data_IF_996287559291
#
_entry.id   IF_996287559291
#
_cell.length_a   1.000
_cell.length_b   1.000
_cell.length_c   1.000
_cell.angle_alpha   90.00
_cell.angle_beta   90.00
_cell.angle_gamma   90.00
#
_symmetry.space_group_name_H-M   'P 1'
#
loop_
_entity.id
_entity.type
_entity.pdbx_description
1 polymer ?
#
# COMPACT_ATOMS: atom_id res chain seq x y z
N UNK A 1 -7.71 1.54 -18.39
CA UNK A 1 -8.00 1.19 -17.41
C UNK A 1 -7.61 1.79 -16.39
N UNK A 2 -7.94 2.42 -15.53
CA UNK A 2 -7.35 2.90 -14.45
C UNK A 2 -7.33 2.18 -13.25
N UNK A 3 -5.77 2.01 -12.77
CA UNK A 3 -5.76 1.17 -11.85
C UNK A 3 -5.47 1.96 -10.40
N UNK A 4 -5.67 1.44 -9.27
CA UNK A 4 -5.62 1.90 -7.98
C UNK A 4 -5.13 0.78 -7.50
N UNK A 5 -3.64 1.78 -6.48
CA UNK A 5 -2.99 0.35 -5.48
C UNK A 5 -3.01 1.36 -4.01
N UNK A 6 -2.39 0.66 -2.92
CA UNK A 6 -2.49 0.86 -1.95
C UNK A 6 -1.26 0.53 -1.57
N UNK A 7 0.27 1.15 -0.80
CA UNK A 7 1.30 0.98 -0.30
C UNK A 7 1.59 1.68 1.45
N UNK A 8 1.48 0.69 2.44
CA UNK A 8 1.83 1.48 3.47
C UNK A 8 2.96 1.17 4.13
N UNK A 9 3.90 2.31 4.84
CA UNK A 9 5.19 1.99 4.86
C UNK A 9 5.55 2.30 6.50
N UNK A 10 6.55 1.53 6.76
CA UNK A 10 6.56 1.41 8.41
C UNK A 10 7.54 2.89 8.76
N UNK A 11 7.76 4.09 8.15
CA UNK A 11 8.36 5.21 8.16
C UNK A 11 7.31 6.33 7.40
N UNK A 12 7.26 7.63 8.05
CA UNK A 12 6.48 9.05 7.60
C UNK A 12 7.68 8.96 6.30
N UNK A 13 7.29 10.07 4.96
CA UNK A 13 7.72 10.08 3.71
C UNK A 13 7.28 11.28 3.63
N UNK A 14 7.99 12.25 2.91
CA UNK A 14 7.77 14.36 2.49
C UNK A 14 6.95 13.28 1.14
N UNK A 15 6.93 14.40 0.61
CA UNK A 15 5.73 14.90 -0.57
C UNK A 15 6.85 14.57 -1.98
N UNK A 16 8.01 15.30 -1.21
CA UNK A 16 9.33 15.23 -2.23
C UNK A 16 9.99 13.74 -2.45
N UNK A 17 10.06 13.03 -1.02
CA UNK A 17 10.34 11.70 -0.88
C UNK A 17 9.80 10.29 -1.90
N UNK A 18 8.59 10.60 -2.03
CA UNK A 18 7.53 10.65 -2.69
C UNK A 18 7.89 10.57 -4.31
N UNK A 19 7.49 11.30 -4.47
CA UNK A 19 8.02 11.97 -5.74
C UNK A 19 9.38 11.67 -6.61
N UNK A 20 10.17 11.98 -5.89
CA UNK A 20 11.41 11.01 -6.87
C UNK A 20 11.69 9.91 -6.32
N UNK A 21 11.10 8.84 -5.79
CA UNK A 21 10.91 7.34 -5.75
C UNK A 21 10.10 6.93 -7.54
N UNK A 22 8.96 7.67 -7.65
CA UNK A 22 7.89 7.65 -9.13
C UNK A 22 8.85 8.43 -10.01
N UNK A 23 9.67 9.17 -10.20
CA UNK A 23 10.90 9.81 -10.82
C UNK A 23 11.34 9.28 -11.58
N UNK A 24 11.95 7.87 -10.50
CA UNK A 24 13.11 7.05 -11.21
C UNK A 24 12.43 5.45 -11.88
N UNK A 25 10.93 4.96 -12.06
CA UNK A 25 10.53 4.32 -11.50
C UNK A 25 9.67 4.47 -13.02
N UNK A 26 8.58 5.68 -13.33
CA UNK A 26 7.83 6.26 -14.41
C UNK A 26 8.65 6.49 -15.50
N UNK A 27 7.77 6.31 -17.05
CA UNK A 27 8.34 6.71 -18.07
C UNK A 27 8.85 8.05 -18.26
N UNK A 28 9.61 8.67 -18.74
CA UNK A 28 10.21 10.06 -18.89
C UNK A 28 8.96 10.80 -20.08
N UNK A 29 8.56 12.07 -19.32
CA UNK A 29 7.52 12.78 -19.99
C UNK A 29 5.72 12.74 -19.46
N UNK A 30 5.47 11.60 -18.58
CA UNK A 30 4.45 11.56 -17.28
C UNK A 30 4.64 12.62 -16.59
N UNK A 31 3.31 12.78 -16.13
CA UNK A 31 3.03 13.89 -15.17
C UNK A 31 2.66 13.49 -14.10
N UNK A 32 3.43 13.26 -12.62
CA UNK A 32 3.03 12.76 -11.50
C UNK A 32 2.42 14.22 -10.91
N UNK A 33 1.19 13.30 -9.77
CA UNK A 33 1.12 14.90 -9.02
C UNK A 33 0.86 13.78 -7.59
N UNK A 34 1.89 14.21 -6.42
CA UNK A 34 1.76 13.91 -5.01
C UNK A 34 0.99 15.17 -4.25
N UNK A 35 0.40 14.45 -3.61
CA UNK A 35 -0.26 15.17 -2.21
C UNK A 35 -0.09 14.89 -0.93
N UNK A 36 0.50 16.30 -0.18
CA UNK A 36 0.08 16.26 1.35
C UNK A 36 -1.41 15.40 2.00
N UNK A 37 -1.03 14.71 3.50
CA UNK A 37 -2.10 14.13 3.92
C UNK A 37 -3.24 15.64 4.03
N UNK A 38 -4.61 15.01 3.66
CA UNK A 38 -5.80 15.76 4.09
C UNK A 38 -5.83 16.84 2.83
N UNK A 39 -4.72 16.60 1.75
CA UNK A 39 -5.47 17.72 0.63
C UNK A 39 -6.41 17.56 -0.41
N UNK A 40 -7.27 18.20 -0.84
CA UNK A 40 -8.04 17.86 -1.82
C UNK A 40 -8.13 17.34 -3.24
N UNK A 41 -8.92 16.40 -3.08
CA UNK A 41 -8.06 15.28 -5.01
C UNK A 41 -7.90 16.59 -6.40
N UNK A 42 -7.17 16.89 -6.72
CA UNK A 42 -6.07 17.94 -7.55
C UNK A 42 -7.42 18.29 -8.78
N UNK A 43 -7.66 19.36 -9.38
CA UNK A 43 -8.07 19.49 -10.63
C UNK A 43 -7.92 18.98 -12.10
N UNK A 44 -6.19 18.36 -11.57
CA UNK A 44 -5.30 17.68 -12.96
C UNK A 44 -4.62 16.88 -11.80
N UNK A 45 -5.22 15.37 -12.43
CA UNK A 45 -4.42 14.21 -11.46
C UNK A 45 -3.08 13.89 -12.76
N UNK A 46 -2.75 14.70 -13.54
CA UNK A 46 -1.52 13.90 -14.24
C UNK A 46 -1.89 12.76 -14.81
N UNK A 47 -1.21 12.10 -15.22
CA UNK A 47 -1.04 10.85 -15.74
C UNK A 47 -0.74 9.53 -14.31
N UNK A 48 -0.27 10.39 -13.11
CA UNK A 48 -0.07 9.31 -11.90
C UNK A 48 -0.86 10.60 -11.14
N UNK A 49 -1.38 10.12 -9.75
CA UNK A 49 -1.71 10.95 -8.77
C UNK A 49 -1.52 10.23 -7.00
N UNK A 50 -0.43 10.58 -6.51
CA UNK A 50 -0.22 10.01 -5.09
C UNK A 50 -1.25 10.39 -4.39
N UNK A 51 -1.78 9.98 -3.29
CA UNK A 51 -1.88 10.94 -2.11
C UNK A 51 -1.52 10.20 -0.90
N UNK A 52 -0.61 10.97 -0.05
CA UNK A 52 0.01 10.03 1.40
C UNK A 52 -1.74 10.69 2.46
N UNK A 53 -1.70 9.45 2.96
CA UNK A 53 -2.87 8.64 3.83
C UNK A 53 -2.04 8.63 5.64
N UNK A 54 -2.24 9.26 6.46
CA UNK A 54 -1.53 9.05 7.85
C UNK A 54 -2.41 7.89 8.25
N UNK A 55 -2.02 7.30 8.93
CA UNK A 55 -2.41 5.96 9.56
C UNK A 55 -2.44 6.06 11.45
N UNK A 56 -3.30 5.34 11.93
CA UNK A 56 -3.43 5.00 13.11
C UNK A 56 -2.20 3.80 13.83
N UNK A 57 -1.42 3.53 13.05
CA UNK A 57 -0.38 2.52 13.11
C UNK A 57 0.93 3.05 13.52
N UNK A 58 1.61 3.33 14.63
CA UNK A 58 2.45 3.74 15.08
C UNK A 58 3.98 3.03 14.22
N UNK A 59 3.51 1.75 14.00
CA UNK A 59 4.46 0.90 13.02
C UNK A 59 4.66 1.09 11.58
N UNK A 60 2.91 1.64 11.30
CA UNK A 60 3.24 1.45 9.51
C UNK A 60 2.44 2.92 9.65
N UNK A 61 2.97 4.16 9.90
CA UNK A 61 2.28 5.86 10.04
C UNK A 61 2.06 6.14 8.66
N UNK A 62 2.21 5.53 7.91
CA UNK A 62 1.75 6.04 6.27
C UNK A 62 1.19 5.36 5.32
N UNK A 63 0.11 5.40 4.54
CA UNK A 63 -0.56 4.97 3.14
C UNK A 63 -0.04 6.04 2.15
N UNK A 64 -0.07 5.46 1.19
CA UNK A 64 -0.15 5.56 -0.25
C UNK A 64 -0.70 5.44 -1.03
N UNK A 65 -1.98 5.93 -1.24
CA UNK A 65 -3.13 5.73 -2.33
C UNK A 65 -2.27 6.09 -3.96
N UNK A 66 -2.34 5.24 -4.62
CA UNK A 66 -2.27 5.69 -5.88
C UNK A 66 -2.51 5.44 -7.38
N UNK A 67 -3.23 6.34 -7.85
CA UNK A 67 -4.08 6.14 -9.00
C UNK A 67 -3.13 6.36 -10.33
N UNK A 68 -3.44 5.48 -11.15
CA UNK A 68 -3.10 5.60 -12.56
C UNK A 68 -3.60 5.42 -13.85
N UNK A 69 -3.78 6.76 -14.48
CA UNK A 69 -5.03 7.40 -15.59
C UNK A 69 -4.23 7.21 -16.71
N UNK A 70 -2.83 7.17 -16.94
CA UNK A 70 -2.58 7.63 -18.92
C UNK A 70 -1.17 6.83 -18.65
N UNK A 71 -0.66 5.90 -17.91
CA UNK A 71 0.25 4.93 -18.09
C UNK A 71 0.13 3.34 -18.18
N UNK A 72 0.70 2.62 -18.68
CA UNK A 72 1.08 1.26 -18.49
C UNK A 72 2.71 1.29 -16.98
N UNK A 73 2.10 1.00 -16.26
CA UNK A 73 2.99 0.73 -15.26
C UNK A 73 3.25 -0.97 -15.13
N UNK A 74 3.25 -1.64 -15.88
CA UNK A 74 3.88 -2.99 -16.17
C UNK A 74 2.98 -4.15 -15.18
N UNK A 75 2.76 -5.29 -14.69
CA UNK A 75 2.50 -6.10 -14.44
C UNK A 75 3.04 -5.66 -12.31
N UNK A 76 1.85 -6.34 -11.68
CA UNK A 76 2.04 -6.09 -10.18
C UNK A 76 2.92 -4.52 -10.00
N UNK A 77 2.32 -3.04 -10.08
CA UNK A 77 2.99 -1.76 -10.47
C UNK A 77 3.09 -1.62 -8.81
N UNK A 78 2.23 -2.38 -7.92
CA UNK A 78 2.12 -1.78 -6.26
C UNK A 78 3.76 -2.79 -5.81
N UNK A 79 3.86 -3.86 -6.23
CA UNK A 79 4.38 -4.33 -5.43
C UNK A 79 6.36 -4.10 -6.05
N UNK A 80 6.18 -3.67 -7.61
CA UNK A 80 7.56 -3.14 -8.11
C UNK A 80 8.07 -1.56 -7.16
N UNK A 81 6.70 -1.05 -6.78
CA UNK A 81 7.53 0.58 -6.20
C UNK A 81 7.43 0.46 -4.63
N UNK A 82 6.70 -0.98 -3.90
CA UNK A 82 6.78 -1.36 -2.33
C UNK A 82 8.59 -2.13 -2.78
N UNK A 83 8.98 -2.63 -3.29
CA UNK A 83 10.40 -2.66 -3.47
C UNK A 83 11.71 -1.99 -3.67
N UNK A 84 10.82 -1.33 -4.58
CA UNK A 84 11.76 -0.08 -5.04
C UNK A 84 12.03 1.09 -3.53
N UNK A 85 10.72 1.13 -3.01
CA UNK A 85 10.77 1.99 -1.52
C UNK A 85 11.72 1.06 -0.36
N UNK A 86 11.35 0.13 -0.84
CA UNK A 86 11.96 -0.75 1.10
C UNK A 86 13.38 -0.65 0.29
N UNK A 87 13.82 -0.96 -0.55
CA UNK A 87 15.48 -0.83 -0.94
C UNK A 87 16.16 0.52 -0.88
N UNK A 88 15.11 1.96 -1.28
CA UNK A 88 16.08 2.93 -1.32
C UNK A 88 16.52 3.68 -0.40
N UNK A 89 14.84 3.44 0.52
CA UNK A 89 14.78 4.26 2.09
C UNK A 89 15.43 2.93 3.38
N UNK A 90 15.37 1.88 3.22
CA UNK A 90 15.82 0.75 4.27
C UNK A 90 14.66 0.43 5.31
N UNK A 91 13.10 0.31 4.66
CA UNK A 91 12.21 0.83 5.18
C UNK A 91 11.11 -0.68 5.16
N UNK A 92 10.54 -0.99 6.02
CA UNK A 92 9.24 -1.97 5.83
C UNK A 92 8.31 -1.55 5.15
N UNK A 93 7.91 -2.14 4.04
CA UNK A 93 6.42 -1.95 3.24
C UNK A 93 5.16 -2.87 3.06
N UNK A 94 3.52 -2.75 3.16
CA UNK A 94 3.10 -3.21 2.77
C UNK A 94 2.06 -2.90 1.37
N UNK A 95 1.82 -3.80 0.78
CA UNK A 95 0.92 -3.83 -0.75
C UNK A 95 -0.30 -4.62 -0.64
N UNK A 96 -0.88 -4.47 -1.66
CA UNK A 96 -1.59 -5.61 -2.13
C UNK A 96 -1.18 -7.17 -2.18
N UNK A 97 -2.34 -8.25 -2.16
CA UNK A 97 -2.09 -9.17 -2.40
C UNK A 97 -1.68 -9.41 -3.62
N UNK A 98 -0.54 -10.01 -4.22
CA UNK A 98 -0.08 -10.64 -5.59
C UNK A 98 -1.40 -11.83 -5.84
N UNK A 99 -2.33 -11.51 -6.59
CA UNK A 99 -3.06 -13.07 -7.22
C UNK A 99 -2.66 -13.76 -7.78
N UNK A 100 -1.34 -14.59 -7.42
CA UNK A 100 -0.80 -15.62 -8.14
C UNK A 100 -0.73 -16.66 -6.53
N UNK A 101 -1.02 -15.87 -5.26
CA UNK A 101 -1.21 -16.41 -4.07
C UNK A 101 -2.78 -17.51 -4.17
N UNK A 102 -2.41 -18.74 -4.81
CA UNK A 102 -3.81 -19.30 -4.68
C UNK A 102 -4.84 -19.87 -3.30
N UNK A 103 -4.03 -19.80 -2.07
CA UNK A 103 -4.43 -19.67 -1.06
C UNK A 103 -5.29 -18.18 -0.30
N UNK A 104 -5.29 -17.20 -0.53
CA UNK A 104 -5.69 -16.50 -0.20
C UNK A 104 -6.12 -15.31 -1.18
N UNK A 105 -7.45 -14.84 -0.60
CA UNK A 105 -8.56 -13.88 -1.86
C UNK A 105 -7.71 -12.55 -2.08
N UNK A 106 -7.57 -12.61 -3.25
CA UNK A 106 -6.57 -11.29 -3.34
C UNK A 106 -7.33 -9.85 -3.14
N UNK A 107 -8.34 -10.11 -3.12
CA UNK A 107 -9.15 -8.81 -2.61
C UNK A 107 -9.74 -8.69 -1.45
N UNK A 108 -9.35 -9.83 -0.32
CA UNK A 108 -9.51 -10.01 1.04
C UNK A 108 -9.13 -8.51 1.48
N UNK A 109 -9.56 -7.70 2.12
CA UNK A 109 -8.95 -6.36 3.00
C UNK A 109 -8.18 -6.76 4.25
N UNK A 110 -8.65 -7.78 4.78
CA UNK A 110 -7.64 -8.53 6.02
C UNK A 110 -5.90 -9.06 5.58
N UNK A 111 -5.76 -9.20 4.43
CA UNK A 111 -4.39 -10.14 3.80
C UNK A 111 -3.70 -9.03 3.18
N UNK A 112 -2.80 -9.05 3.51
CA UNK A 112 -1.75 -7.97 2.52
C UNK A 112 0.12 -8.63 2.50
N UNK A 113 0.59 -8.55 1.06
CA UNK A 113 1.96 -8.30 1.61
C UNK A 113 2.62 -7.68 2.37
N UNK A 114 4.22 -8.44 3.02
CA UNK A 114 5.15 -7.46 3.84
C UNK A 114 5.85 -7.91 3.18
N UNK A 115 6.98 -6.85 2.90
CA UNK A 115 8.16 -6.02 2.74
C UNK A 115 9.00 -5.99 4.09
N UNK A 116 9.29 -7.18 4.58
CA UNK A 116 9.92 -6.83 5.75
C UNK A 116 11.73 -7.38 5.73
N UNK A 117 12.24 -6.50 6.38
CA UNK A 117 13.99 -6.53 6.55
C UNK A 117 14.34 -7.31 4.77
N UNK A 118 13.87 -7.15 4.15
CA UNK A 118 14.46 -7.71 2.43
C UNK A 118 13.77 -8.86 2.42
N UNK A 119 12.79 -9.18 3.23
CA UNK A 119 12.05 -10.38 2.93
C UNK A 119 10.71 -10.61 2.60
N UNK A 120 9.94 -10.96 1.82
CA UNK A 120 8.48 -11.08 1.57
C UNK A 120 7.24 -12.23 2.68
N UNK A 121 6.49 -11.51 2.63
CA UNK A 121 5.52 -12.33 3.93
C UNK A 121 4.14 -11.98 3.66
N UNK A 122 3.06 -13.11 3.79
CA UNK A 122 1.93 -12.97 3.77
C UNK A 122 1.93 -12.23 5.57
N UNK A 123 1.09 -11.51 5.38
CA UNK A 123 0.77 -10.51 7.02
C UNK A 123 -1.21 -10.43 6.73
N UNK A 124 -1.71 -10.63 8.05
CA UNK A 124 -3.11 -10.50 8.52
C UNK A 124 -3.17 -9.14 9.00
N UNK A 125 -4.02 -7.80 8.43
CA UNK A 125 -4.12 -6.48 9.26
C UNK A 125 -5.55 -6.89 9.45
N UNK A 126 -6.31 -8.15 9.81
CA UNK A 126 -7.43 -8.68 10.65
C UNK A 126 -6.99 -7.73 12.07
N UNK A 127 -8.21 -7.08 12.99
CA UNK A 127 -8.10 -6.44 14.09
C UNK A 127 -6.85 -5.42 14.53
N UNK A 128 -6.20 -4.97 13.55
CA UNK A 128 -5.16 -4.10 13.58
C UNK A 128 -5.38 -3.02 13.90
N UNK A 129 -4.16 -2.03 13.94
CA UNK A 129 -4.36 -0.47 14.05
C UNK A 129 -4.69 0.21 12.63
N UNK A 130 -4.16 -0.89 11.57
CA UNK A 130 -4.26 -0.19 10.09
C UNK A 130 -5.58 -0.24 9.55
N UNK A 131 -6.29 -0.90 10.00
CA UNK A 131 -8.13 -1.23 10.37
C UNK A 131 -8.83 -0.25 10.57
N UNK A 132 -8.21 0.28 11.54
CA UNK A 132 -8.98 1.18 12.57
C UNK A 132 -10.19 -0.02 13.71
N UNK A 133 -10.75 1.01 14.13
CA UNK A 133 -11.95 0.31 14.42
C UNK A 133 -12.72 0.14 13.42
N UNK A 134 -13.34 -0.54 13.18
CA UNK A 134 -14.51 -1.21 12.35
C UNK A 134 -15.78 -2.16 12.64
N UNK A 135 -16.72 -1.97 11.73
CA UNK A 135 -17.92 -2.80 12.14
C UNK A 135 -17.88 -4.05 11.52
N UNK A 136 -17.66 -5.26 12.06
CA UNK A 136 -18.12 -6.87 11.12
C UNK A 136 -19.27 -6.87 11.42
N UNK A 137 -19.63 -7.84 9.90
CA UNK A 137 -20.85 -8.29 10.54
C UNK A 137 -21.33 -9.64 10.48
N UNK A 138 -21.38 -11.22 11.07
CA UNK A 138 -21.05 -11.94 11.81
C UNK A 138 -22.56 -12.36 11.93
N UNK A 139 -22.94 -13.82 12.21
CA UNK A 139 -24.12 -14.55 12.47
C UNK A 139 -24.72 -13.70 13.66
N UNK A 140 -23.98 -13.20 14.49
CA UNK A 140 -24.67 -12.89 15.69
C UNK A 140 -25.42 -11.52 15.74
N UNK A 141 -24.50 -10.58 14.09
CA UNK A 141 -25.35 -8.92 14.08
C UNK A 141 -24.15 -8.22 13.66
N UNK A 142 -24.00 -7.37 14.25
CA UNK A 142 -22.94 -6.11 13.79
C UNK A 142 -22.18 -6.10 15.43
N UNK A 143 -20.89 -6.42 14.77
CA UNK A 143 -19.84 -6.37 16.03
C UNK A 143 -18.57 -5.07 15.81
N UNK A 144 -18.49 -4.37 16.84
CA UNK A 144 -17.52 -3.43 17.14
C UNK A 144 -16.18 -4.24 17.03
N UNK A 145 -14.83 -3.60 16.30
CA UNK A 145 -13.75 -4.21 16.38
C UNK A 145 -12.98 -2.77 16.61
N UNK A 146 -11.87 -3.20 17.84
CA UNK A 146 -11.03 -2.11 17.98
C UNK A 146 -10.28 -1.49 17.12
N UNK A 147 -9.94 -2.73 16.11
CA UNK A 147 -8.26 -2.52 15.13
C UNK A 147 -7.37 -1.86 16.34
N UNK A 148 -6.79 -2.71 17.70
CA UNK A 148 -5.75 -2.21 18.76
C UNK A 148 -4.34 -3.62 18.14
N UNK A 149 -4.78 -4.71 17.07
CA UNK A 149 -3.44 -5.70 17.28
C UNK A 149 -2.55 -5.03 16.23
N UNK A 150 -1.26 -5.32 16.52
CA UNK A 150 0.41 -5.30 15.57
C UNK A 150 -0.55 -5.69 13.97
N UNK A 151 0.52 -5.37 13.16
CA UNK A 151 0.16 -6.28 11.69
C UNK A 151 0.93 -8.37 12.14
N UNK A 152 0.19 -9.28 11.70
CA UNK A 152 0.97 -10.24 11.89
C UNK A 152 1.47 -11.10 10.75
N UNK A 153 2.68 -11.12 11.20
CA UNK A 153 3.77 -11.81 9.57
C UNK A 153 2.78 -13.03 9.57
N UNK A 154 2.43 -13.42 8.53
CA UNK A 154 1.42 -15.26 8.70
C UNK A 154 3.14 -16.69 8.76
N UNK A 155 3.38 -16.25 7.61
CA UNK A 155 4.51 -17.34 6.54
C UNK A 155 5.04 -16.17 5.82
N UNK A 156 6.20 -16.88 5.67
CA UNK A 156 7.31 -16.21 4.47
C UNK A 156 6.67 -16.50 3.02
N UNK A 157 6.69 -15.70 2.13
CA UNK A 157 6.04 -16.25 0.11
C UNK A 157 7.68 -15.47 -0.42
N UNK A 158 7.03 -16.18 -1.59
CA UNK A 158 7.89 -15.75 -3.08
C UNK A 158 6.82 -14.74 -3.77
N UNK A 159 7.28 -13.65 -3.96
CA UNK A 159 6.40 -12.97 -5.34
C UNK A 159 7.44 -12.37 -6.19
N UNK A 160 6.45 -12.39 -7.28
CA UNK A 160 7.17 -12.02 -8.91
C UNK A 160 6.61 -10.21 -8.98
N UNK A 161 7.97 -9.55 -8.76
CA UNK A 161 8.00 -8.20 -8.90
C UNK A 161 8.10 -7.56 -9.85
N UNK A 162 8.68 -8.77 -11.37
CA UNK A 162 8.90 -8.37 -12.85
C UNK A 162 7.80 -8.71 -13.75
#
# INVERSE_FOLDING_TARGET
MTIMFSITLSRAFSVAEVAATFMELIPPGLHLVVQPPGADVPDNTGSLWASLEPTDDPAWPLGLVVHVYECDLGPNPDLRLAEHIAERFDVDVLCGVDPSLVDVDPQDPYYRLALVGGRWYLASTAYTRLMGPYVTRDAGGFREELGNEPVKLIRPVVVDTR
#
